data_IF_090521012991
#
_entry.id   IF_090521012991
#
_cell.length_a   1.000
_cell.length_b   1.000
_cell.length_c   1.000
_cell.angle_alpha   90.00
_cell.angle_beta   90.00
_cell.angle_gamma   90.00
#
_symmetry.space_group_name_H-M   'P 1'
#
loop_
_entity.id
_entity.type
_entity.pdbx_description
1 polymer ?
#
# COMPACT_ATOMS: atom_id res chain seq x y z
N UNK A 1 24.62 -2.45 -1.14
CA UNK A 1 23.59 -1.86 -0.71
C UNK A 1 23.13 -0.73 -1.81
N UNK A 2 22.08 -1.20 -2.73
CA UNK A 2 21.70 0.22 -3.42
C UNK A 2 20.93 1.50 -2.55
N UNK A 3 21.60 2.64 -2.83
CA UNK A 3 21.26 3.40 -1.92
C UNK A 3 19.47 3.49 -2.54
N UNK A 4 19.39 4.21 -1.83
CA UNK A 4 17.24 5.09 -1.65
C UNK A 4 17.04 5.82 -2.87
N UNK A 5 18.12 6.15 -3.24
CA UNK A 5 18.21 7.15 -4.67
C UNK A 5 17.65 6.01 -5.97
N UNK A 6 18.25 5.15 -5.96
CA UNK A 6 17.81 4.09 -7.05
C UNK A 6 16.63 3.80 -7.25
N UNK A 7 15.53 3.44 -6.15
CA UNK A 7 14.52 2.80 -6.23
C UNK A 7 13.55 3.72 -7.02
N UNK A 8 13.26 4.75 -6.30
CA UNK A 8 12.65 5.57 -7.79
C UNK A 8 12.78 5.38 -9.22
N UNK A 9 14.23 5.69 -9.05
CA UNK A 9 14.56 5.34 -11.09
C UNK A 9 13.91 3.99 -11.26
N UNK A 10 14.30 2.83 -10.09
CA UNK A 10 13.69 1.36 -10.60
C UNK A 10 12.46 1.15 -11.02
N UNK A 11 11.93 2.14 -9.46
CA UNK A 11 10.61 1.77 -10.11
C UNK A 11 9.62 2.89 -11.12
N UNK A 12 10.46 3.72 -11.46
CA UNK A 12 10.19 4.43 -13.13
C UNK A 12 10.43 3.59 -14.35
N UNK A 13 11.47 3.14 -14.32
CA UNK A 13 11.78 1.85 -14.92
C UNK A 13 11.03 0.84 -15.24
N UNK A 14 10.42 0.20 -14.22
CA UNK A 14 9.42 -0.95 -14.46
C UNK A 14 7.94 -0.11 -14.72
N UNK A 15 7.83 0.82 -14.15
CA UNK A 15 6.26 1.15 -14.24
C UNK A 15 6.37 1.90 -16.24
N UNK A 16 7.32 2.22 -16.36
CA UNK A 16 7.81 2.63 -17.86
C UNK A 16 7.76 1.43 -18.81
N UNK A 17 8.22 0.45 -18.47
CA UNK A 17 8.11 -1.31 -19.31
C UNK A 17 6.57 -1.92 -19.33
N UNK A 18 6.12 -1.60 -18.12
CA UNK A 18 4.97 -2.20 -17.60
C UNK A 18 3.57 -1.71 -18.74
N UNK A 19 4.22 -0.48 -19.37
CA UNK A 19 2.92 0.10 -19.99
C UNK A 19 3.40 0.64 -21.53
N UNK A 20 4.96 -0.09 -21.73
CA UNK A 20 5.00 0.14 -23.11
C UNK A 20 5.91 -1.26 -23.62
N UNK A 21 5.81 -2.53 -22.83
CA UNK A 21 6.59 -4.03 -23.13
C UNK A 21 4.95 -4.85 -22.91
N UNK A 22 4.41 -5.36 -23.73
CA UNK A 22 3.43 -6.24 -23.78
C UNK A 22 4.29 -7.80 -23.04
N UNK A 23 5.59 -7.71 -23.11
CA UNK A 23 5.48 -9.36 -22.40
C UNK A 23 6.09 -9.02 -21.00
N UNK A 24 6.48 -7.85 -20.58
CA UNK A 24 6.42 -7.42 -19.59
C UNK A 24 5.38 -7.15 -18.51
N UNK A 25 4.59 -6.43 -19.52
CA UNK A 25 3.16 -5.85 -18.69
C UNK A 25 2.43 -7.76 -17.98
N UNK A 26 2.25 -9.05 -19.15
CA UNK A 26 2.47 -10.14 -19.35
C UNK A 26 2.53 -11.00 -18.02
N UNK A 27 3.54 -10.61 -17.64
CA UNK A 27 4.47 -11.09 -16.82
C UNK A 27 4.07 -10.41 -15.17
N UNK A 28 3.67 -9.44 -15.20
CA UNK A 28 3.86 -8.59 -13.85
C UNK A 28 2.30 -8.79 -13.32
N UNK A 29 1.08 -9.12 -14.70
CA UNK A 29 -0.38 -9.37 -14.12
C UNK A 29 -0.66 -10.49 -14.31
N UNK A 30 0.38 -11.74 -15.04
CA UNK A 30 0.12 -13.17 -14.41
C UNK A 30 0.26 -13.79 -13.34
N UNK A 31 1.66 -13.09 -12.12
CA UNK A 31 1.89 -13.35 -11.07
C UNK A 31 1.16 -12.59 -9.85
N UNK A 32 0.39 -10.98 -10.50
CA UNK A 32 -1.01 -10.56 -9.73
C UNK A 32 -1.70 -11.18 -9.60
N UNK A 33 -2.17 -12.04 -10.58
CA UNK A 33 -3.40 -13.05 -10.92
C UNK A 33 -3.44 -13.99 -9.94
N UNK A 34 -1.83 -14.41 -9.79
CA UNK A 34 -2.11 -15.64 -8.94
C UNK A 34 -2.50 -15.93 -7.03
N UNK A 35 -2.61 -14.54 -6.96
CA UNK A 35 -3.23 -14.14 -5.45
C UNK A 35 -5.21 -14.50 -5.52
N UNK A 36 -5.80 -13.93 -6.29
CA UNK A 36 -7.01 -13.82 -6.77
C UNK A 36 -8.06 -15.35 -6.89
N UNK A 37 -7.10 -16.65 -6.89
CA UNK A 37 -7.93 -17.52 -7.08
C UNK A 37 -8.28 -18.72 -5.76
N UNK A 38 -7.01 -18.88 -5.17
CA UNK A 38 -7.11 -19.78 -3.86
C UNK A 38 -7.16 -19.27 -2.66
N UNK A 39 -7.90 -18.71 -2.13
CA UNK A 39 -7.76 -18.24 -0.67
C UNK A 39 -9.38 -18.82 -0.09
N UNK A 40 -9.52 -19.01 1.17
CA UNK A 40 -10.41 -19.58 2.09
C UNK A 40 -10.35 -19.03 3.53
N UNK A 41 -11.22 -18.83 3.94
CA UNK A 41 -11.52 -18.39 5.86
C UNK A 41 -11.90 -19.45 6.39
N UNK A 42 -11.02 -20.09 7.46
CA UNK A 42 -11.20 -20.98 8.43
C UNK A 42 -11.40 -19.52 10.05
N UNK A 43 -12.22 -20.48 10.71
CA UNK A 43 -12.14 -19.85 12.15
C UNK A 43 -11.08 -20.36 12.87
N UNK A 44 -10.44 -19.69 13.61
CA UNK A 44 -9.30 -20.16 14.56
C UNK A 44 -9.64 -21.04 15.87
N UNK A 45 -10.89 -20.63 16.25
CA UNK A 45 -11.06 -22.20 16.79
C UNK A 45 -11.39 -23.01 16.34
N UNK A 46 -11.53 -25.00 16.34
CA UNK A 46 -11.98 -25.53 15.90
C UNK A 46 -12.08 -26.38 17.15
N UNK A 47 -13.95 -26.32 17.85
CA UNK A 47 -13.94 -27.27 18.82
C UNK A 47 -14.72 -28.23 18.01
N UNK A 48 -14.79 -29.21 18.23
CA UNK A 48 -15.84 -30.08 17.42
C UNK A 48 -17.09 -30.05 18.39
N UNK A 49 -17.46 -29.46 19.33
CA UNK A 49 -18.33 -28.86 20.12
C UNK A 49 -18.87 -27.68 19.95
N UNK A 50 -18.60 -27.39 18.94
CA UNK A 50 -19.56 -26.19 18.44
C UNK A 50 -20.48 -26.32 17.39
N UNK A 51 -21.35 -27.07 17.29
CA UNK A 51 -22.20 -27.16 16.86
C UNK A 51 -22.94 -25.61 16.95
N UNK A 52 -22.33 -24.59 17.36
CA UNK A 52 -23.32 -23.57 17.50
C UNK A 52 -24.17 -22.84 16.19
N UNK A 53 -25.40 -22.66 15.91
CA UNK A 53 -26.02 -21.71 15.05
C UNK A 53 -25.61 -20.07 15.12
N UNK A 54 -24.74 -20.08 16.98
CA UNK A 54 -24.37 -18.54 16.92
C UNK A 54 -22.62 -18.40 16.09
N UNK A 55 -21.82 -19.38 16.28
CA UNK A 55 -20.54 -18.96 15.26
C UNK A 55 -20.72 -19.68 14.21
N UNK A 56 -22.04 -20.37 13.73
CA UNK A 56 -21.93 -19.99 12.05
C UNK A 56 -22.81 -18.51 11.61
N UNK A 57 -23.38 -18.20 11.97
CA UNK A 57 -24.14 -16.79 12.01
C UNK A 57 -22.71 -15.68 12.43
N UNK A 58 -21.88 -15.86 12.99
CA UNK A 58 -20.63 -14.95 13.36
C UNK A 58 -19.96 -15.13 12.39
N UNK A 59 -19.45 -16.42 11.55
CA UNK A 59 -18.89 -16.67 10.49
C UNK A 59 -19.43 -16.35 9.15
N UNK A 60 -20.76 -16.25 8.75
CA UNK A 60 -21.03 -16.06 7.90
C UNK A 60 -21.21 -13.91 7.64
N UNK A 61 -21.33 -13.54 9.05
CA UNK A 61 -21.28 -12.09 8.96
C UNK A 61 -19.69 -11.85 8.39
N UNK A 62 -18.84 -12.39 8.91
CA UNK A 62 -17.41 -11.89 8.61
C UNK A 62 -17.01 -12.38 7.25
N UNK A 63 -17.57 -13.77 6.26
CA UNK A 63 -17.48 -13.87 4.88
C UNK A 63 -18.09 -12.54 4.17
N UNK A 64 -19.84 -12.31 4.63
CA UNK A 64 -20.13 -10.77 3.83
C UNK A 64 -19.37 -10.10 4.43
N UNK A 65 -18.56 -9.32 5.17
CA UNK A 65 -18.39 -8.05 5.40
C UNK A 65 -16.83 -8.28 4.50
N UNK A 66 -16.19 -9.74 4.33
CA UNK A 66 -14.67 -9.99 3.35
C UNK A 66 -15.39 -9.63 1.65
N UNK A 67 -16.55 -10.12 1.55
CA UNK A 67 -17.04 -9.74 -0.02
C UNK A 67 -17.10 -8.42 0.20
N UNK A 68 -18.31 -8.00 1.13
CA UNK A 68 -18.92 -6.20 0.83
C UNK A 68 -17.55 -5.48 0.82
N UNK A 69 -15.87 -6.24 1.09
CA UNK A 69 -14.58 -5.40 1.24
C UNK A 69 -14.21 -5.74 -0.11
N UNK A 70 -14.62 -6.27 -1.27
CA UNK A 70 -13.75 -7.00 -2.48
C UNK A 70 -12.28 -7.49 -2.11
N UNK A 71 -12.16 -7.97 -1.15
CA UNK A 71 -10.56 -8.64 -0.60
C UNK A 71 -10.35 -9.57 -1.61
N UNK A 72 -10.51 -10.00 -2.83
CA UNK A 72 -9.85 -10.66 -3.61
C UNK A 72 -9.64 -9.76 -4.60
N UNK A 73 -9.95 -8.82 -5.07
CA UNK A 73 -9.67 -7.74 -6.02
C UNK A 73 -8.26 -6.73 -5.10
N UNK A 74 -8.83 -6.44 -3.99
CA UNK A 74 -7.75 -5.93 -2.81
C UNK A 74 -6.60 -6.58 -2.91
N UNK A 75 -6.55 -8.03 -2.88
CA UNK A 75 -5.28 -8.49 -2.32
C UNK A 75 -4.25 -9.16 -4.13
N UNK A 76 -5.12 -8.93 -5.33
CA UNK A 76 -4.84 -8.66 -6.66
C UNK A 76 -4.25 -7.41 -6.66
N UNK A 77 -4.80 -6.28 -6.33
CA UNK A 77 -4.30 -4.64 -6.88
C UNK A 77 -3.13 -4.61 -6.14
N UNK A 78 -3.15 -5.36 -4.52
CA UNK A 78 -1.59 -4.68 -3.54
C UNK A 78 -0.84 -5.89 -4.38
N UNK A 79 -1.20 -7.06 -4.95
CA UNK A 79 0.26 -7.90 -5.75
C UNK A 79 1.02 -7.26 -7.36
N UNK A 80 -0.04 -6.44 -7.79
CA UNK A 80 0.58 -5.88 -9.06
C UNK A 80 1.39 -4.90 -8.29
N UNK A 81 0.89 -3.61 -7.63
CA UNK A 81 1.82 -2.48 -6.87
C UNK A 81 3.14 -3.05 -6.72
N UNK A 82 3.21 -4.44 -5.56
CA UNK A 82 4.30 -4.82 -5.03
C UNK A 82 5.11 -5.00 -6.11
N UNK A 83 4.73 -5.98 -7.31
CA UNK A 83 5.43 -6.53 -8.29
C UNK A 83 5.97 -5.28 -9.35
N UNK A 84 5.27 -4.39 -9.48
CA UNK A 84 5.50 -2.79 -10.49
C UNK A 84 6.51 -2.27 -9.34
N UNK A 85 6.30 -1.67 -8.40
CA UNK A 85 6.42 -0.53 -7.64
C UNK A 85 7.71 -1.33 -6.17
N UNK A 86 8.03 -2.80 -6.30
CA UNK A 86 8.64 -3.37 -5.42
C UNK A 86 7.44 -3.33 -3.89
N UNK A 87 6.51 -2.20 -3.62
CA UNK A 87 6.04 -1.75 -2.47
C UNK A 87 4.89 -0.83 -2.85
N UNK A 88 4.09 -1.64 -2.00
CA UNK A 88 1.79 -0.76 -1.64
C UNK A 88 1.97 -0.40 -0.51
N UNK A 89 1.70 0.82 -0.35
CA UNK A 89 1.33 1.42 0.60
C UNK A 89 -0.12 1.90 0.83
N UNK A 90 -1.23 1.84 1.94
CA UNK A 90 -2.46 2.17 1.82
C UNK A 90 -2.80 2.43 3.71
N UNK A 91 -3.86 3.63 4.02
CA UNK A 91 -4.44 4.30 4.61
C UNK A 91 -5.48 3.01 4.95
N UNK A 92 -5.84 2.57 5.68
CA UNK A 92 -6.75 1.48 6.48
C UNK A 92 -8.00 2.60 6.76
N UNK A 93 -9.48 2.58 6.14
CA UNK A 93 -10.40 3.52 6.51
C UNK A 93 -11.58 2.35 6.97
N UNK A 94 -11.99 1.83 8.23
CA UNK A 94 -12.57 1.02 8.54
C UNK A 94 -14.37 2.06 8.51
N UNK A 95 -14.91 1.23 7.95
CA UNK A 95 -16.33 1.37 7.71
C UNK A 95 -17.41 0.59 8.43
N UNK A 96 -18.82 0.50 9.30
CA UNK A 96 -19.27 -0.64 9.62
C UNK A 96 -19.41 -1.84 9.12
N UNK A 97 -19.66 -2.10 7.70
CA UNK A 97 -20.05 -2.67 6.52
C UNK A 97 -18.15 -3.31 5.74
N UNK A 98 -17.62 -2.93 5.72
CA UNK A 98 -16.43 -2.81 4.44
C UNK A 98 -14.82 -2.39 5.41
N UNK A 99 -14.09 -2.99 4.51
CA UNK A 99 -12.68 -1.86 5.18
C UNK A 99 -12.19 -1.52 3.53
N UNK A 100 -11.98 0.10 3.86
CA UNK A 100 -11.40 0.63 2.05
C UNK A 100 -9.76 0.65 2.53
N UNK A 101 -8.96 0.28 1.50
CA UNK A 101 -7.35 0.49 1.37
C UNK A 101 -7.65 1.55 0.51
N UNK A 102 -7.01 2.62 0.93
CA UNK A 102 -6.78 4.40 0.45
C UNK A 102 -5.23 4.06 -0.10
N UNK A 103 -4.62 3.51 -1.39
CA UNK A 103 -3.68 3.59 -1.97
C UNK A 103 -2.80 4.68 -1.24
N UNK A 104 -1.87 5.10 -1.19
CA UNK A 104 -1.28 5.93 -1.11
C UNK A 104 0.07 6.19 -1.97
N UNK A 105 0.80 6.84 -2.25
CA UNK A 105 1.62 7.09 -3.53
C UNK A 105 3.24 6.75 -2.30
N UNK A 106 3.37 5.76 -2.97
CA UNK A 106 4.89 4.95 -2.36
C UNK A 106 5.81 6.33 -2.06
N UNK A 107 6.11 6.58 -3.28
CA UNK A 107 7.15 7.62 -3.55
C UNK A 107 7.12 8.94 -2.26
N UNK A 108 5.88 9.25 -1.86
CA UNK A 108 5.76 10.09 -0.24
C UNK A 108 5.40 8.79 0.96
N UNK A 109 5.57 8.19 0.72
CA UNK A 109 5.82 6.88 2.05
C UNK A 109 6.97 6.43 2.63
N UNK A 110 7.08 6.76 3.70
CA UNK A 110 8.07 5.54 4.39
C UNK A 110 7.93 4.69 5.47
N UNK A 111 8.83 3.86 5.84
CA UNK A 111 9.22 3.23 7.89
C UNK A 111 10.10 3.55 7.92
N UNK A 112 10.60 4.40 9.07
CA UNK A 112 12.01 4.28 9.74
C UNK A 112 12.08 2.99 10.76
N UNK A 113 10.86 2.88 11.95
CA UNK A 113 10.95 1.66 12.55
C UNK A 113 9.51 1.37 12.65
N UNK A 114 9.74 0.02 13.89
CA UNK A 114 8.70 -1.13 13.53
C UNK A 114 8.10 -0.99 15.37
N UNK A 115 6.80 -0.82 15.68
CA UNK A 115 6.29 -0.90 16.71
C UNK A 115 5.54 -2.18 16.98
N UNK A 116 5.91 -3.58 18.09
CA UNK A 116 5.42 -4.28 17.94
C UNK A 116 5.20 -5.17 16.26
N UNK A 117 6.19 -4.97 15.58
CA UNK A 117 5.49 -5.57 14.46
C UNK A 117 4.56 -5.05 13.66
N UNK A 118 4.52 -3.72 13.73
CA UNK A 118 3.73 -2.60 13.17
C UNK A 118 4.37 -1.79 12.86
N UNK A 119 4.62 -1.25 11.24
CA UNK A 119 5.44 -0.42 10.28
C UNK A 119 4.76 0.95 11.32
N UNK A 120 5.88 1.74 11.33
CA UNK A 120 5.48 3.16 11.48
C UNK A 120 5.51 4.05 10.32
N UNK A 121 4.33 4.30 9.73
CA UNK A 121 4.95 4.60 8.48
C UNK A 121 4.33 6.27 8.46
N UNK A 122 5.07 7.06 7.98
CA UNK A 122 5.32 8.16 7.92
C UNK A 122 5.36 8.79 6.13
N UNK A 123 4.07 9.53 6.20
CA UNK A 123 3.93 10.20 5.04
C UNK A 123 4.05 11.72 4.70
N UNK A 124 4.73 11.77 3.58
CA UNK A 124 5.33 13.32 3.47
C UNK A 124 4.15 14.15 2.91
N UNK A 125 3.44 15.41 3.39
CA UNK A 125 2.83 15.98 3.87
C UNK A 125 2.93 16.92 2.45
N UNK A 126 4.15 17.34 1.88
CA UNK A 126 4.42 18.40 0.68
C UNK A 126 4.01 17.34 -0.76
N UNK A 127 3.53 16.36 -0.46
CA UNK A 127 2.69 15.54 -1.74
C UNK A 127 1.24 16.49 -2.22
N UNK A 128 0.80 17.35 -1.40
CA UNK A 128 -0.26 17.60 -1.73
C UNK A 128 0.34 19.06 -2.24
N UNK A 129 1.76 19.79 -1.95
CA UNK A 129 1.97 21.03 -2.60
C UNK A 129 2.18 20.72 -3.97
N UNK A 130 2.33 19.94 -4.67
CA UNK A 130 2.67 18.97 -5.51
C UNK A 130 1.53 19.81 -6.95
N UNK A 131 0.02 19.83 -6.20
CA UNK A 131 -1.34 20.70 -6.91
C UNK A 131 -0.91 21.51 -6.82
N UNK A 132 -0.52 22.62 -7.76
CA UNK A 132 -0.28 24.21 -7.32
C UNK A 132 -1.93 24.65 -7.40
N UNK A 133 -2.74 24.35 -7.97
CA UNK A 133 -4.20 25.14 -7.93
C UNK A 133 -4.68 25.03 -6.56
N UNK A 134 -4.61 25.91 -5.68
CA UNK A 134 -5.36 25.76 -4.83
C UNK A 134 -6.98 25.32 -4.59
N UNK A 135 -7.94 25.35 -4.61
CA UNK A 135 -9.26 24.37 -5.22
C UNK A 135 -9.40 22.96 -5.33
N UNK A 136 -8.18 22.76 -6.34
CA UNK A 136 -7.72 21.50 -6.48
C UNK A 136 -7.56 21.06 -5.75
N UNK A 137 -5.98 21.23 -4.94
CA UNK A 137 -5.52 20.88 -3.29
C UNK A 137 -6.16 20.50 -2.46
N UNK A 138 -7.58 21.62 -2.27
CA UNK A 138 -8.27 21.34 -1.32
C UNK A 138 -9.29 20.25 -1.04
N UNK A 139 -9.65 19.85 -2.85
CA UNK A 139 -10.73 18.93 -3.29
C UNK A 139 -9.94 17.40 -2.51
N UNK A 140 -8.71 17.83 -3.56
CA UNK A 140 -7.34 16.52 -3.10
C UNK A 140 -7.60 15.90 -1.88
N UNK A 141 -7.13 17.05 -0.94
CA UNK A 141 -7.33 16.94 0.58
C UNK A 141 -8.55 16.66 1.25
N UNK A 142 -9.88 17.08 0.43
CA UNK A 142 -10.43 16.27 1.04
C UNK A 142 -11.01 14.42 0.85
N UNK A 143 -10.59 14.17 0.02
CA UNK A 143 -10.90 12.93 -0.28
C UNK A 143 -9.59 11.76 0.55
N UNK A 144 -8.53 12.84 1.03
CA UNK A 144 -8.02 11.67 2.40
C UNK A 144 -9.01 11.84 3.88
N UNK A 145 -8.15 11.03 4.22
CA UNK A 145 -9.12 10.73 6.10
C UNK A 145 -8.65 11.88 6.58
N UNK A 146 -9.21 12.36 7.70
CA UNK A 146 -8.66 14.02 8.69
C UNK A 146 -7.32 13.92 9.61
N UNK A 147 -7.14 12.71 9.57
CA UNK A 147 -5.58 13.18 9.80
C UNK A 147 -4.69 13.35 8.97
N UNK A 148 -4.87 13.05 7.50
CA UNK A 148 -4.25 13.80 6.95
C UNK A 148 -4.07 15.43 6.45
N UNK A 149 -5.24 15.79 6.42
CA UNK A 149 -5.67 17.13 6.82
C UNK A 149 -5.24 17.84 8.13
N UNK A 150 -5.11 17.31 9.51
CA UNK A 150 -4.50 17.38 10.46
C UNK A 150 -2.79 18.19 9.97
N UNK A 151 -2.34 16.42 9.29
CA UNK A 151 -0.99 16.58 9.56
C UNK A 151 -0.42 17.63 8.21
N UNK A 152 -1.14 17.83 7.14
CA UNK A 152 -0.89 19.27 6.08
C UNK A 152 -1.13 20.61 7.00
N UNK A 153 -1.88 20.53 7.82
CA UNK A 153 -1.93 21.89 8.66
C UNK A 153 -0.62 21.93 9.40
N UNK A 154 -0.66 21.13 10.22
CA UNK A 154 1.04 21.28 10.67
C UNK A 154 2.00 21.11 10.32
N UNK A 155 2.36 20.14 9.04
CA UNK A 155 3.70 20.97 7.75
C UNK A 155 3.04 22.39 7.49
N UNK A 156 2.35 22.86 7.24
CA UNK A 156 2.25 24.13 6.68
C UNK A 156 2.30 25.42 7.69
N UNK A 157 2.13 25.19 9.17
CA UNK A 157 2.76 25.72 10.50
C UNK A 157 4.17 25.09 10.68
N UNK A 158 4.79 24.73 9.99
CA UNK A 158 6.22 24.25 10.76
C UNK A 158 6.11 23.72 11.99
N UNK A 159 5.17 23.36 12.40
CA UNK A 159 4.59 22.50 13.56
C UNK A 159 4.65 20.65 13.86
N UNK A 160 4.87 20.31 13.24
CA UNK A 160 4.94 18.46 13.04
C UNK A 160 5.59 18.25 13.95
N UNK A 161 5.51 17.55 14.84
CA UNK A 161 5.75 16.79 16.14
C UNK A 161 7.13 16.19 16.01
N UNK A 162 8.17 16.14 16.41
CA UNK A 162 9.59 15.67 16.76
C UNK A 162 8.69 13.93 17.14
N UNK A 163 9.07 12.64 16.54
CA UNK A 163 9.56 11.78 17.32
C UNK A 163 10.68 10.97 18.08
N UNK A 164 11.03 10.20 17.86
CA UNK A 164 11.92 9.50 18.94
C UNK A 164 13.53 9.47 18.50
N UNK A 165 12.98 9.46 17.03
CA UNK A 165 14.43 9.44 16.35
C UNK A 165 14.83 11.05 15.73
N UNK A 166 14.15 11.74 15.51
CA UNK A 166 14.59 12.98 15.02
C UNK A 166 13.76 14.01 15.67
N UNK A 167 14.61 15.31 15.68
CA UNK A 167 14.08 16.91 16.01
C UNK A 167 13.37 17.29 15.16
N UNK A 168 13.81 17.07 13.68
CA UNK A 168 13.19 17.99 12.64
C UNK A 168 12.89 17.06 11.11
N UNK A 169 11.37 16.96 11.50
CA UNK A 169 10.79 15.85 10.35
C UNK A 169 10.13 16.57 9.27
N UNK A 170 11.34 17.94 8.58
CA UNK A 170 10.54 18.79 7.45
C UNK A 170 8.72 18.84 7.43
N UNK A 171 8.59 18.01 6.25
CA UNK A 171 7.58 17.67 5.45
C UNK A 171 6.46 16.04 6.02
N UNK A 172 7.47 15.52 6.60
CA UNK A 172 7.24 13.91 7.17
C UNK A 172 6.34 14.00 8.02
N UNK A 173 5.14 13.66 8.30
CA UNK A 173 3.90 13.07 9.36
C UNK A 173 3.86 11.66 9.59
N UNK A 174 4.21 11.52 10.90
CA UNK A 174 3.94 10.19 11.55
C UNK A 174 2.14 9.65 11.35
N UNK A 175 1.83 8.57 10.82
CA UNK A 175 0.67 8.08 10.61
C UNK A 175 0.02 7.62 12.13
N UNK A 176 -0.86 7.44 12.45
CA UNK A 176 -1.50 6.48 13.64
C UNK A 176 -0.84 5.17 13.31
N UNK A 177 -0.17 4.73 14.67
CA UNK A 177 -0.18 3.48 14.65
C UNK A 177 -1.56 2.59 14.01
N UNK A 178 -0.80 1.08 13.05
CA UNK A 178 -2.15 0.83 12.99
C UNK A 178 -3.06 1.20 11.46
N UNK A 179 -2.91 2.63 11.43
CA UNK A 179 -3.91 3.02 10.28
C UNK A 179 -3.53 3.17 8.90
N UNK A 180 -2.27 2.63 9.11
CA UNK A 180 -2.03 2.61 7.43
C UNK A 180 -0.89 1.39 7.59
N UNK A 181 -0.58 0.36 6.11
CA UNK A 181 0.22 -1.02 6.30
C UNK A 181 0.59 -0.46 4.94
N UNK A 182 2.26 -1.05 5.08
CA UNK A 182 3.34 -1.99 4.18
C UNK A 182 3.26 -3.12 3.87
N UNK A 183 3.18 -2.95 2.29
CA UNK A 183 3.22 -4.71 1.92
C UNK A 183 4.66 -4.60 0.81
N UNK A 184 5.36 -5.29 1.04
CA UNK A 184 6.24 -5.69 0.10
C UNK A 184 7.09 -7.46 0.12
N UNK A 185 7.82 -7.53 -1.29
CA UNK A 185 8.05 -8.87 -1.27
C UNK A 185 9.73 -9.43 -0.47
N UNK A 186 9.25 -10.36 0.70
CA UNK A 186 10.45 -10.89 1.34
C UNK A 186 11.42 -9.74 1.98
N UNK A 187 10.69 -8.54 2.30
CA UNK A 187 11.83 -7.07 3.09
C UNK A 187 12.16 -6.53 2.05
N UNK A 188 12.06 -6.70 0.46
CA UNK A 188 12.79 -6.01 -0.23
C UNK A 188 11.85 -5.27 -1.07
N UNK A 189 11.93 -3.42 -1.12
CA UNK A 189 11.39 -2.35 -1.64
C UNK A 189 11.93 -2.14 -2.98
N UNK A 190 12.60 -3.29 -4.36
CA UNK A 190 12.64 -3.43 -5.20
C UNK A 190 11.92 -4.02 -5.89
N UNK A 191 10.89 -3.64 -7.21
CA UNK A 191 10.38 -4.37 -8.08
C UNK A 191 10.78 -5.51 -8.74
N UNK A 192 10.08 -6.47 -8.46
CA UNK A 192 10.09 -7.74 -8.49
C UNK A 192 11.23 -8.02 -9.82
N UNK A 193 11.07 -7.52 -11.05
CA UNK A 193 11.07 -8.38 -12.25
C UNK A 193 12.19 -6.87 -12.85
N UNK A 194 12.30 -6.12 -12.43
CA UNK A 194 12.98 -5.10 -12.47
C UNK A 194 14.57 -5.39 -13.23
N UNK A 195 14.92 -6.65 -12.74
CA UNK A 195 16.39 -6.90 -13.20
C UNK A 195 15.98 -8.29 -14.07
N UNK A 196 15.03 -8.22 -14.97
CA UNK A 196 14.57 -9.48 -16.03
C UNK A 196 14.53 -8.36 -17.21
N UNK A 197 14.73 -6.82 -17.21
CA UNK A 197 14.21 -6.21 -18.21
C UNK A 197 14.83 -6.35 -19.60
N UNK A 198 16.26 -6.83 -19.10
CA UNK A 198 16.81 -6.53 -20.16
C UNK A 198 17.05 -8.01 -21.11
N UNK A 199 16.79 -9.01 -20.22
CA UNK A 199 16.79 -10.21 -21.11
C UNK A 199 15.32 -10.10 -21.66
N UNK A 200 14.17 -9.63 -21.23
CA UNK A 200 12.72 -9.87 -21.76
C UNK A 200 12.89 -8.56 -23.37
N UNK A 201 13.96 -7.40 -22.94
CA UNK A 201 14.16 -6.61 -24.88
C UNK A 201 14.98 -7.56 -25.94
N UNK A 202 15.74 -8.43 -24.84
CA UNK A 202 16.28 -9.07 -25.88
C UNK A 202 15.64 -10.40 -26.69
N UNK A 203 14.85 -10.83 -25.83
CA UNK A 203 13.66 -11.64 -26.94
C UNK A 203 12.92 -10.95 -27.64
N UNK A 204 12.11 -9.66 -27.02
CA UNK A 204 11.35 -8.73 -28.18
C UNK A 204 11.50 -8.30 -29.50
N UNK A 205 13.43 -8.50 -29.32
CA UNK A 205 14.10 -7.76 -30.41
C UNK A 205 14.31 -8.62 -31.44
N UNK A 206 14.41 -10.20 -31.02
CA UNK A 206 14.51 -11.72 -31.57
C UNK A 206 13.58 -12.11 -32.81
#
# INVERSE_FOLDING_TARGET
MLAEHNLEELRAISNFYYNVNGIYERVCNYFATLYRFDWYVTPTVYDDSIKDEKMLKEFNKVLEYLDASHVKKICGDIALEVIKNGVYYAYIVPSNDSVIFQQLPAKYCRVRYYVNNTPAVEFDMSFFDTFTDINYRLRVLDLFPEEFKKGYILYKKGKIPPDCINDNHGSWYLLEPGSAVKFNFNGSDVPMFVNAIPAILDLDAA
#
